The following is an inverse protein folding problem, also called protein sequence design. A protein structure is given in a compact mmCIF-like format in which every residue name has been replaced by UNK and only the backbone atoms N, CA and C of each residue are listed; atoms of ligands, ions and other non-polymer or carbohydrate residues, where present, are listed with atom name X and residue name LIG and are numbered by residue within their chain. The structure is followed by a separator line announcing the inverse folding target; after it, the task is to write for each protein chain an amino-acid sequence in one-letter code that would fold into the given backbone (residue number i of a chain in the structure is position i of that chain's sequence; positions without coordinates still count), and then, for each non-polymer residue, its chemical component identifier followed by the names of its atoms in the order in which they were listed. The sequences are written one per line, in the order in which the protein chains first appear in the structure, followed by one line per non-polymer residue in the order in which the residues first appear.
data_IF_484557775785
#
_entry.id   IF_484557775785
#
_cell.length_a   1.000
_cell.length_b   1.000
_cell.length_c   1.000
_cell.angle_alpha   90.00
_cell.angle_beta   90.00
_cell.angle_gamma   90.00
#
_symmetry.space_group_name_H-M   'P 1'
#
loop_
_entity.id
_entity.type
_entity.pdbx_description
1 polymer ?
#
# COMPACT_ATOMS: atom_id res chain seq x y z
N UNK A 1 -17.40 0.88 -23.13
CA UNK A 1 -16.40 0.06 -22.40
C UNK A 1 -15.41 1.83 -21.66
N UNK A 2 -14.90 1.21 -20.30
CA UNK A 2 -14.52 2.41 -20.44
C UNK A 2 -12.62 2.28 -19.67
N UNK A 3 -12.01 3.21 -20.01
CA UNK A 3 -10.81 3.21 -19.95
C UNK A 3 -10.39 3.86 -18.82
N UNK A 4 -8.79 3.62 -18.21
CA UNK A 4 -8.15 3.72 -17.13
C UNK A 4 -6.97 4.24 -17.80
N UNK A 5 -6.14 5.59 -17.06
CA UNK A 5 -4.86 5.55 -17.26
C UNK A 5 -3.91 5.14 -16.15
N UNK A 6 -2.98 4.07 -16.24
CA UNK A 6 -2.31 3.70 -15.04
C UNK A 6 -0.62 3.89 -15.12
N UNK A 7 -0.09 3.96 -14.70
CA UNK A 7 1.18 4.60 -14.06
C UNK A 7 2.59 3.52 -13.88
N UNK A 8 3.36 3.77 -13.98
CA UNK A 8 4.68 2.85 -13.75
C UNK A 8 5.66 3.63 -13.74
N UNK A 9 6.71 3.97 -12.60
CA UNK A 9 7.60 4.74 -12.01
C UNK A 9 8.95 3.71 -12.17
N UNK A 10 10.06 4.15 -12.76
CA UNK A 10 11.54 3.58 -12.44
C UNK A 10 12.55 4.83 -12.26
N UNK A 11 13.24 4.22 -11.49
CA UNK A 11 14.25 5.25 -11.35
C UNK A 11 15.55 4.91 -12.49
N UNK A 12 15.18 3.57 -13.27
CA UNK A 12 16.29 3.76 -14.33
C UNK A 12 16.19 4.95 -15.67
N UNK A 13 16.84 6.06 -15.23
CA UNK A 13 16.82 7.31 -16.32
C UNK A 13 17.44 7.03 -17.84
N UNK A 14 17.47 5.72 -18.14
CA UNK A 14 17.95 5.40 -19.80
C UNK A 14 17.25 4.25 -19.80
N UNK A 15 16.09 4.08 -19.30
CA UNK A 15 14.77 3.23 -20.25
C UNK A 15 13.71 3.79 -20.29
N UNK A 16 13.38 4.52 -21.35
CA UNK A 16 12.57 5.25 -21.84
C UNK A 16 11.94 4.87 -23.03
N UNK A 17 12.07 3.60 -23.35
CA UNK A 17 11.24 2.50 -24.35
C UNK A 17 11.89 0.87 -23.51
N UNK A 18 10.66 0.56 -23.31
CA UNK A 18 10.84 -0.76 -22.11
C UNK A 18 9.40 -1.85 -22.57
N UNK A 19 9.99 -2.47 -23.06
CA UNK A 19 9.28 -4.29 -22.73
C UNK A 19 9.30 -4.39 -21.48
N UNK A 20 7.99 -4.44 -20.99
CA UNK A 20 7.78 -5.00 -19.56
C UNK A 20 7.37 -6.61 -19.72
N UNK A 21 7.79 -7.55 -18.85
CA UNK A 21 7.17 -8.92 -18.72
C UNK A 21 6.76 -9.37 -17.51
N UNK A 22 5.66 -9.42 -17.18
CA UNK A 22 5.11 -9.89 -16.10
C UNK A 22 5.74 -10.51 -15.05
N UNK A 23 6.83 -10.30 -14.10
CA UNK A 23 7.41 -10.79 -13.09
C UNK A 23 7.01 -10.96 -11.78
N UNK A 24 7.63 -12.17 -11.21
CA UNK A 24 7.38 -12.06 -9.37
C UNK A 24 8.02 -11.39 -8.79
N UNK A 25 7.56 -10.04 -8.08
CA UNK A 25 8.81 -9.20 -7.72
C UNK A 25 9.69 -10.04 -6.59
N UNK A 26 10.58 -9.33 -6.31
CA UNK A 26 11.81 -9.76 -5.01
C UNK A 26 11.25 -9.30 -3.96
N UNK A 27 10.82 -7.86 -3.75
CA UNK A 27 10.32 -7.24 -2.69
C UNK A 27 9.14 -7.46 -1.79
N UNK A 28 8.14 -8.36 -1.49
CA UNK A 28 7.14 -8.48 -1.12
C UNK A 28 6.80 -8.53 0.34
N UNK A 29 5.92 -7.77 0.82
CA UNK A 29 5.56 -7.39 2.10
C UNK A 29 5.16 -8.58 2.55
N UNK A 30 4.70 -8.83 3.48
CA UNK A 30 4.29 -9.83 4.68
C UNK A 30 2.58 -9.96 3.59
N UNK A 31 2.26 -11.59 3.76
CA UNK A 31 1.33 -11.82 3.33
C UNK A 31 0.74 -11.36 2.00
N UNK A 32 1.90 -11.01 0.92
CA UNK A 32 1.27 -10.53 -0.23
C UNK A 32 1.87 -11.87 -1.30
N UNK A 33 0.86 -12.09 -2.29
CA UNK A 33 1.10 -13.51 -3.19
C UNK A 33 2.40 -13.38 -3.96
N UNK A 34 3.31 -14.67 -3.45
CA UNK A 34 4.69 -14.51 -4.23
C UNK A 34 4.67 -15.78 -5.20
N UNK A 35 3.62 -16.15 -6.14
CA UNK A 35 3.20 -16.48 -7.46
C UNK A 35 2.89 -15.85 -8.67
N UNK A 36 2.40 -14.65 -8.50
CA UNK A 36 1.51 -14.41 -9.82
C UNK A 36 2.67 -13.65 -10.59
N UNK A 37 2.81 -14.07 -11.39
CA UNK A 37 3.89 -13.10 -12.21
C UNK A 37 3.16 -11.85 -13.00
N UNK A 38 3.46 -10.52 -12.60
CA UNK A 38 2.76 -9.02 -12.94
C UNK A 38 3.71 -7.74 -13.37
N UNK A 39 3.31 -7.05 -13.75
CA UNK A 39 3.68 -6.04 -13.91
C UNK A 39 2.78 -4.63 -13.16
N UNK A 40 3.33 -4.29 -11.95
CA UNK A 40 2.33 -3.15 -11.06
C UNK A 40 2.24 -2.17 -11.48
N UNK A 41 1.25 -1.81 -11.58
CA UNK A 41 0.76 -0.09 -11.68
C UNK A 41 0.22 0.50 -10.80
N UNK A 42 0.03 1.88 -10.52
CA UNK A 42 -1.04 2.44 -9.90
C UNK A 42 -1.84 3.67 -10.85
N UNK A 43 -2.86 4.02 -10.33
CA UNK A 43 -3.92 5.08 -10.82
C UNK A 43 -3.04 6.60 -10.42
N UNK A 44 -2.09 6.70 -10.00
CA UNK A 44 -1.66 7.62 -9.21
C UNK A 44 -0.18 7.54 -9.48
N UNK A 45 0.86 8.93 -9.84
CA UNK A 45 2.18 9.43 -9.43
C UNK A 45 2.71 8.92 -7.90
N UNK A 46 1.89 9.21 -7.04
CA UNK A 46 2.20 9.07 -5.51
C UNK A 46 1.73 7.82 -4.88
N UNK A 47 0.84 7.11 -5.70
CA UNK A 47 0.62 5.55 -5.36
C UNK A 47 1.84 4.61 -5.83
N UNK A 48 2.77 5.19 -7.01
CA UNK A 48 3.58 4.49 -7.88
C UNK A 48 5.07 4.67 -6.92
N UNK A 49 5.31 5.80 -6.34
CA UNK A 49 6.21 6.37 -5.43
C UNK A 49 6.13 5.78 -4.06
N UNK A 50 4.85 5.81 -3.73
CA UNK A 50 4.59 5.00 -2.27
C UNK A 50 5.04 3.50 -2.25
N UNK A 51 4.57 2.94 -3.60
CA UNK A 51 4.59 1.44 -4.03
C UNK A 51 6.16 1.26 -3.66
N UNK A 52 7.15 1.99 -4.33
CA UNK A 52 8.61 1.83 -4.13
C UNK A 52 8.84 1.31 -2.83
N UNK A 53 8.75 1.83 -1.93
CA UNK A 53 9.13 1.43 -0.37
C UNK A 53 10.79 1.79 -0.22
N UNK A 54 11.25 1.90 -0.98
CA UNK A 54 12.80 3.00 -0.94
C UNK A 54 13.31 4.19 -1.78
N UNK A 55 12.19 5.09 -1.87
CA UNK A 55 12.07 5.58 -3.27
C UNK A 55 12.84 7.11 -2.20
N UNK A 56 12.91 6.90 -1.31
CA UNK A 56 13.75 8.20 -0.22
C UNK A 56 15.50 8.08 -0.64
N UNK A 57 15.62 7.12 -1.39
CA UNK A 57 17.46 6.83 -1.71
C UNK A 57 17.77 7.56 -3.62
N UNK A 58 16.86 8.07 -3.98
CA UNK A 58 16.49 8.33 -4.83
C UNK A 58 16.61 10.27 -4.65
N UNK A 59 16.65 10.58 -4.02
CA UNK A 59 16.06 12.26 -3.18
C UNK A 59 18.00 12.67 -3.56
N UNK A 60 18.09 13.83 -4.29
CA UNK A 60 19.10 14.69 -4.17
C UNK A 60 19.31 15.74 -2.95
N UNK A 61 20.11 14.92 -1.49
CA UNK A 61 19.90 16.00 -0.41
C UNK A 61 20.60 17.61 -0.72
N UNK A 62 21.26 17.63 -2.18
CA UNK A 62 21.33 19.14 -2.01
C UNK A 62 20.00 19.87 -2.41
N UNK A 63 19.32 19.49 -3.36
CA UNK A 63 18.42 20.07 -3.57
C UNK A 63 17.08 19.97 -3.50
N UNK A 64 17.00 18.67 -2.70
CA UNK A 64 15.16 17.99 -2.47
C UNK A 64 14.65 17.75 -2.97
N UNK A 65 15.19 17.01 -4.55
CA UNK A 65 14.26 16.68 -5.71
C UNK A 65 14.89 15.01 -5.83
N UNK A 66 14.06 14.29 -6.54
CA UNK A 66 14.38 12.96 -7.31
C UNK A 66 13.82 12.65 -8.73
N UNK A 67 14.65 12.45 -9.54
CA UNK A 67 14.01 11.83 -11.24
C UNK A 67 13.69 10.91 -11.13
N UNK A 68 12.88 10.63 -12.02
CA UNK A 68 12.06 8.97 -12.52
C UNK A 68 11.89 8.95 -13.82
N UNK A 69 11.50 7.71 -14.53
CA UNK A 69 10.70 7.52 -15.75
C UNK A 69 9.59 7.17 -15.17
N UNK A 70 8.28 8.04 -15.99
CA UNK A 70 7.21 7.41 -15.58
C UNK A 70 6.82 6.94 -17.15
N UNK A 71 6.52 5.41 -17.29
CA UNK A 71 5.47 4.81 -18.55
C UNK A 71 3.57 5.14 -18.12
N UNK A 72 3.58 5.68 -18.85
CA UNK A 72 1.62 5.84 -18.79
C UNK A 72 1.32 4.26 -19.51
N UNK A 73 0.22 3.85 -19.07
CA UNK A 73 -0.38 2.43 -20.25
C UNK A 73 -1.88 2.62 -19.58
N UNK A 74 -2.50 3.09 -20.83
CA UNK A 74 -3.98 2.97 -21.28
C UNK A 74 -4.44 1.99 -21.61
N UNK A 75 -5.48 1.57 -20.24
CA UNK A 75 -5.97 -0.16 -21.01
C UNK A 75 -7.55 0.01 -20.56
N UNK A 76 -8.62 -0.83 -20.94
CA UNK A 76 -10.07 -1.21 -20.78
C UNK A 76 -9.99 -1.46 -19.35
N UNK A 77 -10.88 -1.33 -18.80
CA UNK A 77 -10.92 -1.59 -16.96
C UNK A 77 -11.67 -3.26 -17.41
N UNK A 78 -12.35 -3.44 -18.33
CA UNK A 78 -12.82 -4.84 -18.56
C UNK A 78 -11.70 -5.58 -19.19
N UNK A 79 -10.35 -5.59 -19.41
CA UNK A 79 -9.32 -6.54 -19.61
C UNK A 79 -9.04 -7.74 -18.87
N UNK A 80 -9.02 -8.84 -19.25
CA UNK A 80 -9.17 -9.83 -18.44
C UNK A 80 -7.77 -10.29 -18.16
N UNK A 81 -6.62 -9.27 -18.77
CA UNK A 81 -5.26 -9.40 -17.72
C UNK A 81 -5.12 -8.45 -16.98
N UNK A 82 -6.54 -7.44 -16.71
CA UNK A 82 -5.77 -6.09 -15.39
C UNK A 82 -7.03 -6.75 -14.26
N UNK A 83 -6.04 -6.89 -13.09
CA UNK A 83 -6.49 -7.33 -12.23
C UNK A 83 -6.27 -6.05 -11.22
N UNK A 84 -7.46 -5.19 -10.71
CA UNK A 84 -8.02 -4.21 -9.82
C UNK A 84 -7.27 -3.76 -8.66
N UNK A 85 -7.23 -2.84 -8.21
CA UNK A 85 -6.90 -2.71 -6.49
C UNK A 85 -7.76 -3.17 -5.80
N UNK A 86 -8.87 -2.93 -6.23
CA UNK A 86 -9.81 -3.29 -5.39
C UNK A 86 -10.21 -4.80 -5.57
N UNK A 87 -9.48 -5.53 -6.28
CA UNK A 87 -9.76 -7.18 -6.37
C UNK A 87 -8.21 -7.72 -5.06
N UNK A 88 -7.41 -7.04 -5.58
CA UNK A 88 -6.02 -7.74 -5.09
C UNK A 88 -6.23 -7.43 -3.47
N UNK A 89 -6.80 -6.12 -2.94
CA UNK A 89 -6.80 -5.48 -1.91
C UNK A 89 -8.27 -6.72 -1.16
N UNK A 90 -9.13 -7.01 -1.52
CA UNK A 90 -10.28 -7.67 -1.17
C UNK A 90 -10.15 -9.48 -1.15
N UNK A 91 -9.27 -9.98 -2.39
CA UNK A 91 -9.25 -11.18 -2.07
C UNK A 91 -8.04 -11.50 -1.53
N UNK A 92 -7.41 -10.57 -0.46
CA UNK A 92 -5.75 -10.34 0.34
C UNK A 92 -4.35 -11.04 -0.65
N UNK A 93 -4.71 -10.39 -2.07
CA UNK A 93 -3.49 -11.01 -2.69
C UNK A 93 -2.33 -9.98 -2.42
N UNK A 94 -2.77 -8.66 -1.70
CA UNK A 94 -1.94 -7.42 -1.60
C UNK A 94 -2.64 -6.22 -0.95
N UNK A 95 -1.55 -6.70 0.50
CA UNK A 95 -2.30 -6.33 1.81
C UNK A 95 -2.51 -4.97 1.37
N UNK A 96 -1.53 -4.16 0.54
CA UNK A 96 -1.39 -2.56 0.61
C UNK A 96 -1.86 -1.61 -0.29
N UNK A 97 -2.92 -2.94 -1.22
CA UNK A 97 -3.22 -2.29 -2.78
C UNK A 97 -4.25 -1.35 -2.62
N UNK A 98 -4.70 -1.07 -1.13
CA UNK A 98 -5.61 -0.08 -1.02
C UNK A 98 -5.02 1.05 -1.04
N UNK A 99 -3.75 1.16 -0.25
CA UNK A 99 -3.12 2.43 -0.27
C UNK A 99 -2.39 3.18 -1.34
N UNK A 100 -2.02 2.30 -1.92
CA UNK A 100 -0.90 2.21 -3.32
C UNK A 100 -1.91 2.68 -4.59
N UNK A 101 -3.13 2.46 -4.25
CA UNK A 101 -3.80 1.72 -5.60
C UNK A 101 -3.62 1.13 -6.58
N UNK A 102 -2.75 0.03 -6.42
CA UNK A 102 -1.54 -0.96 -7.15
C UNK A 102 -2.27 -1.90 -7.91
N UNK A 103 -2.58 -1.55 -9.17
CA UNK A 103 -3.05 -2.83 -10.10
C UNK A 103 -1.68 -3.81 -10.86
N UNK A 104 -2.32 -4.79 -11.58
CA UNK A 104 -1.85 -5.96 -11.82
C UNK A 104 -2.20 -6.04 -13.35
N UNK A 105 -0.86 -5.93 -14.19
CA UNK A 105 -1.16 -6.25 -15.28
C UNK A 105 0.27 -7.75 -15.56
N UNK A 106 -0.97 -9.04 -16.45
CA UNK A 106 -0.49 -9.76 -16.17
C UNK A 106 -0.19 -10.29 -17.88
N UNK A 107 0.66 -9.33 -18.74
CA UNK A 107 0.67 -9.37 -20.35
C UNK A 107 2.00 -8.90 -20.35
N UNK A 108 2.61 -9.06 -20.98
CA UNK A 108 3.69 -8.52 -21.77
C UNK A 108 3.15 -7.18 -22.32
N UNK A 109 3.92 -6.16 -21.86
CA UNK A 109 3.72 -4.88 -22.65
C UNK A 109 4.52 -4.23 -23.13
N UNK A 110 4.67 -3.26 -24.27
CA UNK A 110 5.64 -2.22 -24.55
C UNK A 110 5.52 -0.58 -24.27
N UNK A 111 5.71 -0.03 -23.78
CA UNK A 111 5.62 1.41 -22.82
C UNK A 111 6.64 2.15 -23.58
N UNK A 112 6.47 3.47 -23.57
CA UNK A 112 7.48 4.83 -24.15
C UNK A 112 7.23 5.98 -22.96
N UNK A 113 8.41 5.22 -21.73
CA UNK A 113 8.66 6.61 -21.00
C UNK A 113 9.08 8.01 -20.99
N UNK A 114 8.48 8.51 -19.89
CA UNK A 114 9.08 10.23 -20.12
C UNK A 114 9.66 10.71 -18.89
N UNK A 115 10.67 11.28 -18.87
CA UNK A 115 11.30 11.80 -17.92
C UNK A 115 10.50 12.74 -16.74
N UNK A 116 11.03 12.06 -15.43
CA UNK A 116 9.95 13.24 -14.23
C UNK A 116 10.82 13.57 -13.39
N UNK A 117 10.54 14.53 -12.82
CA UNK A 117 11.30 15.47 -11.50
C UNK A 117 9.94 15.49 -10.44
N UNK A 118 10.72 15.10 -9.12
CA UNK A 118 9.53 15.35 -8.15
C UNK A 118 10.43 16.85 -6.87
N UNK A 119 9.92 17.85 -7.63
CA UNK A 119 10.48 19.20 -6.92
C UNK A 119 10.25 18.71 -5.57
N UNK A 120 9.52 18.44 -4.80
CA UNK A 120 9.71 18.32 -3.32
C UNK A 120 10.15 17.52 -2.58
N UNK A 121 10.94 16.27 -2.94
CA UNK A 121 10.70 14.86 -3.02
C UNK A 121 11.08 14.53 -1.44
N UNK A 122 11.99 15.44 -0.94
CA UNK A 122 12.66 15.92 0.73
C UNK A 122 12.08 16.17 1.50
N UNK A 123 10.89 17.13 1.66
CA UNK A 123 9.85 17.49 1.91
C UNK A 123 8.75 16.53 2.32
N UNK A 124 8.67 16.16 1.46
CA UNK A 124 7.19 15.17 1.64
C UNK A 124 7.92 13.66 1.97
N UNK A 125 8.88 13.18 2.24
CA UNK A 125 10.10 12.20 3.06
C UNK A 125 9.54 12.10 4.00
N UNK A 126 10.63 14.02 4.68
CA UNK A 126 10.20 13.97 6.28
C UNK A 126 9.07 14.64 6.85
N UNK A 127 7.73 14.91 6.08
CA UNK A 127 6.24 14.91 6.41
C UNK A 127 5.63 13.47 6.00
N UNK A 128 6.24 12.47 5.36
CA UNK A 128 5.29 11.46 5.74
C UNK A 128 4.39 11.15 6.60
N UNK A 129 3.17 10.34 5.82
CA UNK A 129 2.38 10.18 6.62
C UNK A 129 2.33 8.59 6.60
N UNK A 130 2.39 8.17 8.58
CA UNK A 130 2.31 6.81 8.54
C UNK A 130 1.21 6.42 8.70
N UNK A 131 0.93 5.22 7.69
CA UNK A 131 -0.68 4.55 7.53
C UNK A 131 -0.23 3.17 7.79
N UNK A 132 -1.34 2.81 8.78
CA UNK A 132 -2.03 1.87 8.75
C UNK A 132 -2.19 0.38 7.69
N UNK A 133 -1.75 -0.18 7.37
CA UNK A 133 -1.91 -1.42 6.32
C UNK A 133 -2.75 -2.81 6.83
N UNK A 134 -4.48 -2.30 6.32
CA UNK A 134 -5.44 -3.43 7.08
C UNK A 134 -5.81 -4.15 6.15
N UNK A 135 -5.35 -5.60 6.15
CA UNK A 135 -6.04 -6.84 5.75
C UNK A 135 -7.81 -6.35 5.52
N UNK A 136 -8.16 -6.87 4.17
CA UNK A 136 -9.41 -6.66 4.11
C UNK A 136 -10.39 -7.78 4.87
N UNK A 137 -9.97 -9.11 5.56
CA UNK A 137 -10.08 -10.35 6.39
C UNK A 137 -10.81 -9.18 7.41
N UNK A 138 -10.55 -8.09 7.83
CA UNK A 138 -10.57 -7.59 9.19
C UNK A 138 -12.05 -6.71 9.29
N UNK A 139 -12.04 -6.62 8.04
CA UNK A 139 -13.62 -5.32 7.28
C UNK A 139 -14.46 -5.54 8.41
N UNK A 140 -15.00 -6.87 8.69
CA UNK A 140 -16.18 -7.23 9.33
C UNK A 140 -16.33 -6.79 11.24
N UNK A 141 -14.68 -7.26 11.46
CA UNK A 141 -14.36 -6.83 12.97
C UNK A 141 -14.24 -5.63 13.33
N UNK A 142 -14.09 -4.63 12.55
CA UNK A 142 -14.21 -2.86 12.29
C UNK A 142 -15.57 -2.52 12.45
N UNK A 143 -16.05 -2.86 11.35
CA UNK A 143 -17.15 -2.82 11.13
C UNK A 143 -18.35 -2.77 12.35
N UNK A 144 -17.96 -3.65 13.16
CA UNK A 144 -18.49 -4.20 14.05
C UNK A 144 -18.53 -3.18 15.39
N UNK A 145 -16.87 -3.10 15.25
CA UNK A 145 -16.55 -1.57 16.55
C UNK A 145 -17.19 -0.28 16.20
N UNK A 146 -17.23 -0.19 14.69
CA UNK A 146 -17.80 1.13 14.24
C UNK A 146 -18.97 1.45 14.71
N UNK A 147 -19.71 0.17 14.13
CA UNK A 147 -21.30 0.35 14.92
C UNK A 147 -21.75 0.85 16.30
N UNK A 148 -20.36 0.46 17.24
CA UNK A 148 -20.83 1.18 18.38
C UNK A 148 -21.01 2.42 18.78
N UNK A 149 -19.87 3.32 18.24
CA UNK A 149 -19.97 4.20 18.18
C UNK A 149 -20.80 5.28 16.85
N UNK A 150 -21.78 4.70 16.71
CA UNK A 150 -23.28 5.16 15.23
C UNK A 150 -22.72 5.28 14.22
N UNK A 151 -21.56 4.33 13.87
CA UNK A 151 -21.36 4.58 12.39
C UNK A 151 -22.21 3.41 11.69
N UNK A 152 -23.39 3.86 10.83
CA UNK A 152 -23.96 2.90 10.31
C UNK A 152 -23.09 2.49 8.57
N UNK A 153 -23.86 1.32 7.84
CA UNK A 153 -23.08 1.02 6.75
C UNK A 153 -23.04 1.63 5.41
N UNK A 154 -24.17 2.54 5.47
CA UNK A 154 -24.08 3.16 4.59
C UNK A 154 -23.15 5.03 4.83
N UNK A 155 -22.88 5.19 5.34
CA UNK A 155 -21.55 5.88 5.73
C UNK A 155 -20.40 5.78 5.58
N UNK A 156 -19.99 4.13 4.79
CA UNK A 156 -18.74 3.60 4.86
C UNK A 156 -19.02 2.68 3.53
N UNK A 157 -19.68 2.84 2.77
CA UNK A 157 -20.09 2.07 1.75
C UNK A 157 -19.01 2.31 0.97
N UNK A 158 -18.29 2.21 0.46
CA UNK A 158 -17.45 2.31 -0.68
C UNK A 158 -16.73 2.83 -0.39
N UNK A 159 -15.76 2.78 1.12
CA UNK A 159 -15.02 2.86 1.95
C UNK A 159 -14.33 1.68 2.36
N UNK A 160 -12.72 1.62 1.78
CA UNK A 160 -11.92 0.60 2.16
C UNK A 160 -11.41 0.36 3.42
N UNK A 161 -10.94 -0.36 4.24
CA UNK A 161 -10.50 -0.44 5.60
C UNK A 161 -9.17 -0.11 5.81
N UNK A 162 -8.58 0.49 4.77
CA UNK A 162 -7.24 1.35 5.09
C UNK A 162 -7.64 2.71 5.66
N UNK A 163 -8.71 2.96 4.34
CA UNK A 163 -9.48 4.32 4.72
C UNK A 163 -10.38 4.66 5.67
N UNK A 164 -10.83 3.82 6.17
CA UNK A 164 -11.73 3.64 7.72
C UNK A 164 -11.03 4.24 8.81
N UNK A 165 -9.72 3.52 9.00
CA UNK A 165 -8.83 3.48 10.02
C UNK A 165 -7.94 4.76 9.68
N UNK A 166 -7.26 4.75 8.86
CA UNK A 166 -6.29 5.97 8.72
C UNK A 166 -6.85 7.70 8.19
N UNK A 167 -8.36 7.50 8.02
CA UNK A 167 -9.06 8.84 7.68
C UNK A 167 -10.27 9.09 7.99
N UNK A 168 -10.91 8.17 7.72
CA UNK A 168 -12.59 8.57 8.12
C UNK A 168 -12.68 8.67 9.62
N UNK A 169 -12.39 7.57 10.83
CA UNK A 169 -12.31 7.58 11.56
C UNK A 169 -11.97 8.89 12.23
N UNK A 170 -10.57 9.44 11.92
CA UNK A 170 -9.73 10.57 12.53
C UNK A 170 -10.44 11.69 12.31
N UNK A 171 -11.27 11.53 11.07
CA UNK A 171 -12.32 12.77 10.61
C UNK A 171 -13.10 12.85 11.28
N UNK A 172 -14.08 11.84 11.15
CA UNK A 172 -15.48 11.65 11.99
C UNK A 172 -15.57 11.79 13.59
N UNK A 173 -14.47 11.70 14.03
CA UNK A 173 -14.43 11.17 15.25
C UNK A 173 -13.35 12.80 16.13
N UNK A 174 -12.27 13.21 15.59
CA UNK A 174 -11.07 13.91 16.23
C UNK A 174 -10.72 13.35 16.81
N UNK A 175 -10.69 14.13 18.22
CA UNK A 175 -9.87 13.38 19.64
C UNK A 175 -10.34 12.06 20.49
N UNK A 176 -11.71 12.03 19.37
CA UNK A 176 -11.81 9.98 20.33
C UNK A 176 -11.10 9.30 19.42
N UNK A 177 -10.72 9.25 17.90
CA UNK A 177 -10.12 8.96 16.97
C UNK A 177 -9.17 7.57 17.77
N UNK A 178 -8.29 8.33 18.60
CA UNK A 178 -7.37 7.12 19.54
C UNK A 178 -8.12 6.06 20.29
N UNK A 179 -9.10 6.62 20.88
CA UNK A 179 -9.95 5.52 21.44
C UNK A 179 -10.43 4.27 20.77
N UNK A 180 -10.77 4.83 19.52
CA UNK A 180 -11.40 3.64 18.37
C UNK A 180 -10.28 3.15 17.78
N UNK A 181 -9.35 3.11 17.58
CA UNK A 181 -8.17 2.72 17.04
C UNK A 181 -7.79 1.59 18.03
N UNK A 182 -7.58 2.21 19.19
CA UNK A 182 -7.33 1.37 20.27
C UNK A 182 -8.30 0.38 20.45
N UNK A 183 -9.41 0.34 20.28
CA UNK A 183 -10.17 -0.59 20.41
C UNK A 183 -10.01 -1.75 18.98
N UNK A 184 -10.35 -1.07 18.01
CA UNK A 184 -9.72 -2.04 16.81
C UNK A 184 -8.76 -2.83 16.89
N UNK A 185 -7.34 -2.13 17.39
CA UNK A 185 -6.15 -3.08 17.93
C UNK A 185 -6.67 -4.22 18.42
N UNK A 186 -6.85 -3.96 19.75
CA UNK A 186 -7.28 -4.98 20.93
C UNK A 186 -7.75 -6.01 20.06
N UNK A 187 -9.17 -5.72 18.83
CA UNK A 187 -9.75 -6.82 18.59
C UNK A 187 -8.36 -7.45 16.89
N UNK A 188 -7.46 -6.80 16.88
CA UNK A 188 -7.09 -7.74 15.78
C UNK A 188 -5.29 -7.91 16.57
N UNK A 189 -5.81 -7.72 17.50
CA UNK A 189 -4.50 -8.88 17.94
C UNK A 189 -4.25 -10.21 18.09
N UNK A 190 -3.42 -10.80 17.72
CA UNK A 190 -2.70 -12.13 17.50
C UNK A 190 -2.77 -12.81 19.16
N UNK A 191 -2.76 -13.82 19.37
CA UNK A 191 -2.70 -14.15 20.82
C UNK A 191 -1.74 -15.61 20.23
N UNK A 192 -0.26 -15.41 20.27
CA UNK A 192 0.52 -16.07 20.20
C UNK A 192 0.48 -17.67 20.36
N UNK A 193 -0.43 -18.64 19.53
CA UNK A 193 -0.67 -19.51 19.48
C UNK A 193 -0.66 -20.81 18.70
N UNK A 194 1.04 -21.32 18.82
CA UNK A 194 1.03 -22.58 18.13
C UNK A 194 1.77 -22.47 16.42
N UNK A 195 2.83 -22.18 16.64
CA UNK A 195 3.99 -23.49 15.96
C UNK A 195 5.28 -22.88 15.89
N UNK A 196 6.13 -23.16 16.95
CA UNK A 196 7.37 -23.28 17.28
C UNK A 196 7.95 -22.85 18.50
N UNK A 197 7.05 -23.14 19.53
CA UNK A 197 7.46 -22.79 21.08
C UNK A 197 8.68 -23.93 21.33
N UNK A 198 8.34 -25.00 20.67
CA UNK A 198 9.29 -26.18 21.28
C UNK A 198 10.58 -26.14 20.68
N UNK A 199 11.34 -25.75 20.07
CA UNK A 199 12.38 -24.87 19.91
C UNK A 199 12.96 -23.97 20.80
N UNK A 200 12.06 -23.23 20.80
CA UNK A 200 12.44 -21.73 21.80
C UNK A 200 12.65 -21.76 23.48
N UNK A 201 11.46 -22.69 23.45
CA UNK A 201 11.63 -22.74 24.99
C UNK A 201 12.95 -23.46 25.64
N UNK A 202 13.14 -24.39 25.31
CA UNK A 202 14.63 -25.17 25.28
C UNK A 202 16.06 -24.50 25.58
N UNK A 203 15.75 -23.52 24.87
CA UNK A 203 17.29 -22.22 24.77
C UNK A 203 17.25 -21.40 25.51
N UNK A 204 16.20 -20.44 25.33
CA UNK A 204 16.16 -19.25 26.47
C UNK A 204 15.54 -19.38 27.65
N UNK A 205 15.12 -19.73 28.54
CA UNK A 205 14.69 -19.39 29.44
C UNK A 205 15.30 -18.76 30.16
N UNK A 206 14.80 -17.25 30.11
CA UNK A 206 14.63 -16.00 30.60
C UNK A 206 13.62 -15.11 29.99
N UNK A 207 12.68 -15.00 31.37
CA UNK A 207 11.42 -14.40 30.91
C UNK A 207 11.34 -12.45 30.30
N UNK A 208 10.99 -13.08 29.36
CA UNK A 208 10.19 -11.44 28.58
C UNK A 208 8.85 -11.57 28.15
N UNK A 209 7.79 -10.75 28.12
CA UNK A 209 6.68 -10.42 28.26
C UNK A 209 5.81 -11.58 26.75
N UNK A 210 5.15 -12.12 26.40
CA UNK A 210 4.39 -12.10 25.69
C UNK A 210 3.98 -10.62 24.99
N UNK A 211 4.45 -10.90 24.10
CA UNK A 211 4.04 -9.31 22.96
C UNK A 211 2.86 -9.59 22.30
N UNK A 212 2.08 -8.69 22.90
CA UNK A 212 0.67 -8.91 21.59
C UNK A 212 1.19 -7.84 20.60
N UNK A 213 1.43 -8.50 19.67
CA UNK A 213 1.73 -8.21 18.46
C UNK A 213 0.08 -7.80 17.63
N UNK A 214 0.08 -6.69 16.92
CA UNK A 214 -1.11 -6.39 16.19
C UNK A 214 -0.91 -6.61 14.47
N UNK A 215 -1.67 -7.69 14.19
CA UNK A 215 -1.88 -7.99 12.97
C UNK A 215 -2.39 -6.83 11.75
N UNK A 216 -1.59 -5.90 11.84
CA UNK A 216 -1.23 -4.81 10.54
C UNK A 216 0.19 -4.38 10.27
N UNK A 217 0.63 -3.57 9.28
CA UNK A 217 1.85 -3.47 9.27
C UNK A 217 1.71 -2.17 8.96
N UNK A 218 2.64 -1.16 8.99
CA UNK A 218 2.67 0.47 9.09
C UNK A 218 3.66 0.81 7.56
N UNK A 219 3.29 1.70 6.41
CA UNK A 219 4.14 1.96 5.68
C UNK A 219 3.72 3.22 5.96
N UNK A 220 5.02 4.15 5.29
CA UNK A 220 5.28 5.78 4.89
C UNK A 220 4.87 6.04 3.93
N UNK A 221 3.65 7.22 3.37
CA UNK A 221 3.33 7.83 2.40
C UNK A 221 3.29 8.98 2.46
N UNK A 222 3.90 9.11 1.11
CA UNK A 222 4.52 10.42 0.48
C UNK A 222 3.01 10.47 0.08
N UNK A 223 2.98 12.27 0.19
CA UNK A 223 1.74 13.04 -0.25
C UNK A 223 2.28 14.63 -0.68
N UNK A 224 0.98 15.07 -1.85
CA UNK A 224 1.68 16.11 -2.06
C UNK A 224 2.74 16.42 -3.07
N UNK A 225 3.36 15.51 -3.76
CA UNK A 225 4.02 15.53 -4.51
C UNK A 225 4.33 16.58 -5.77
N UNK A 226 5.41 17.43 -5.73
CA UNK A 226 4.94 18.08 -6.96
C UNK A 226 5.93 18.28 -8.35
N UNK A 227 5.45 17.80 -8.92
CA UNK A 227 6.20 16.92 -10.29
C UNK A 227 5.77 17.84 -11.63
N UNK A 228 7.07 17.89 -12.34
CA UNK A 228 7.75 18.58 -13.60
C UNK A 228 8.10 17.31 -14.37
N UNK A 229 7.79 17.65 -15.48
CA UNK A 229 7.78 16.16 -16.75
C UNK A 229 8.91 16.88 -17.72
N UNK A 230 9.67 16.04 -17.97
CA UNK A 230 11.02 16.74 -18.64
C UNK A 230 11.01 16.49 -20.15
#
# INVERSE_FOLDING_TARGET
MENIILYHVSPDLRKLDKVFYPQIPTNLIKDEDRITPRICFSDSLEGCVNAMGNAQRFIDEKTGKAEFVLFEFKCNLDDNNLISWKELYESGRVPDAAINHEYWYTKEIRLQGKRFEILNMLDAYTNRRVMKIIPYKYRGKIENVLEKYGVCRAEILGVDTCELVNNFIIKKFGKQAELIIAEIAQKLTIEDSDDNSDIYEKIFAKEESKNKYIDWDEVGVYSGLRINVL
#
